data_IF_269374349702
#
_entry.id   IF_269374349702
#
_cell.length_a   1.000
_cell.length_b   1.000
_cell.length_c   1.000
_cell.angle_alpha   90.00
_cell.angle_beta   90.00
_cell.angle_gamma   90.00
#
_symmetry.space_group_name_H-M   'P 1'
#
loop_
_entity.id
_entity.type
_entity.pdbx_description
1 polymer ?
#
# COMPACT_ATOMS: atom_id res chain seq x y z
N UNK A 1 -22.33 -28.24 -1.66
CA UNK A 1 -22.33 -26.56 -2.02
C UNK A 1 -20.99 -26.55 -2.15
N UNK A 2 -20.20 -25.81 -3.01
CA UNK A 2 -18.97 -24.68 -2.78
C UNK A 2 -19.03 -23.79 -1.63
N UNK A 3 -18.50 -23.54 -0.72
CA UNK A 3 -19.11 -22.42 0.31
C UNK A 3 -18.21 -21.27 -0.61
N UNK A 4 -18.91 -20.06 -0.87
CA UNK A 4 -18.43 -18.92 -1.09
C UNK A 4 -17.52 -18.55 -0.76
N UNK A 5 -16.28 -17.71 -1.15
CA UNK A 5 -15.34 -17.05 -0.53
C UNK A 5 -15.20 -15.58 -1.31
N UNK A 6 -14.99 -14.80 -0.14
CA UNK A 6 -14.72 -13.05 -0.20
C UNK A 6 -13.34 -12.44 -0.22
N UNK A 7 -13.10 -12.03 -1.01
CA UNK A 7 -12.21 -11.15 -1.29
C UNK A 7 -12.01 -9.67 -0.57
N UNK A 8 -11.46 -9.21 0.63
CA UNK A 8 -11.32 -8.30 1.73
C UNK A 8 -10.25 -7.43 1.67
N UNK A 9 -10.69 -6.42 1.95
CA UNK A 9 -8.86 -5.16 2.04
C UNK A 9 -9.01 -4.95 3.54
N UNK A 10 -7.71 -5.37 4.20
CA UNK A 10 -7.35 -4.93 5.50
C UNK A 10 -7.10 -3.72 5.80
N UNK A 11 -8.23 -2.86 6.33
CA UNK A 11 -8.12 -1.24 6.99
C UNK A 11 -6.79 -0.35 7.11
N UNK A 12 -6.07 -1.79 7.93
CA UNK A 12 -4.72 -1.39 8.83
C UNK A 12 -3.22 -1.27 7.82
N UNK A 13 -3.20 -2.94 7.57
CA UNK A 13 -2.04 -2.94 6.80
C UNK A 13 -2.24 -3.27 5.09
N UNK A 14 -3.15 -3.18 4.62
CA UNK A 14 -3.44 -3.01 3.17
C UNK A 14 -3.97 -4.21 2.49
N UNK A 15 -3.56 -5.03 3.28
CA UNK A 15 -3.29 -6.73 2.64
C UNK A 15 -4.76 -6.86 2.26
N UNK A 16 -5.01 -7.65 0.90
CA UNK A 16 -5.64 -8.32 0.41
C UNK A 16 -6.03 -10.04 0.93
N UNK A 17 -7.48 -10.46 1.18
CA UNK A 17 -7.32 -11.45 1.73
C UNK A 17 -8.66 -12.46 1.98
N UNK A 18 -8.39 -13.49 1.44
CA UNK A 18 -9.87 -14.48 0.96
C UNK A 18 -10.36 -15.12 2.67
N UNK A 19 -11.06 -14.67 2.70
CA UNK A 19 -12.11 -15.56 3.98
C UNK A 19 -13.83 -16.11 3.30
N UNK A 20 -13.55 -17.46 4.26
CA UNK A 20 -15.19 -17.88 3.79
C UNK A 20 -16.42 -16.97 4.27
N UNK A 21 -17.42 -17.19 3.53
CA UNK A 21 -18.62 -16.78 3.65
C UNK A 21 -19.13 -16.82 5.10
N UNK A 22 -19.06 -16.44 5.83
CA UNK A 22 -19.90 -16.44 7.45
C UNK A 22 -20.99 -15.52 7.99
N UNK A 23 -21.80 -16.41 9.14
CA UNK A 23 -23.16 -15.20 8.96
C UNK A 23 -22.07 -14.32 10.24
N UNK A 24 -20.77 -14.04 10.79
CA UNK A 24 -20.45 -13.20 11.41
C UNK A 24 -20.17 -11.78 10.34
N UNK A 25 -20.64 -10.68 10.91
CA UNK A 25 -20.33 -9.17 10.12
C UNK A 25 -18.88 -8.79 10.54
N UNK A 26 -18.22 -9.81 10.98
CA UNK A 26 -16.39 -9.12 11.56
C UNK A 26 -15.81 -9.82 10.96
N UNK A 27 -14.26 -9.97 11.16
CA UNK A 27 -13.26 -10.64 10.12
C UNK A 27 -11.64 -10.11 10.75
N UNK A 28 -10.80 -11.01 11.23
CA UNK A 28 -9.38 -11.11 12.01
C UNK A 28 -8.50 -10.78 10.45
N UNK A 29 -7.40 -9.79 10.19
CA UNK A 29 -6.55 -9.74 9.13
C UNK A 29 -5.63 -10.58 9.90
N UNK A 30 -5.36 -11.75 8.83
CA UNK A 30 -4.38 -12.83 9.30
C UNK A 30 -2.81 -12.06 9.22
N UNK A 31 -2.66 -10.74 8.47
CA UNK A 31 -0.84 -10.50 8.81
C UNK A 31 -0.52 -9.57 9.71
N UNK A 32 -2.08 -8.76 10.17
CA UNK A 32 -1.34 -7.47 11.08
C UNK A 32 -2.75 -7.90 12.49
N UNK A 33 -3.62 -8.92 12.77
CA UNK A 33 -4.13 -9.50 13.53
C UNK A 33 -5.09 -8.07 13.79
N UNK A 34 -5.35 -7.50 13.23
CA UNK A 34 -6.90 -6.42 13.54
C UNK A 34 -8.22 -7.23 13.08
N UNK A 35 -9.08 -6.85 14.04
CA UNK A 35 -10.58 -7.32 13.88
C UNK A 35 -11.06 -5.87 13.44
N UNK A 36 -11.74 -6.40 12.18
CA UNK A 36 -12.40 -5.45 11.61
C UNK A 36 -13.81 -5.56 10.87
N UNK A 37 -14.99 -5.04 10.40
CA UNK A 37 -16.29 -5.23 10.21
C UNK A 37 -15.92 -5.85 8.34
N UNK A 38 -17.23 -6.81 8.21
CA UNK A 38 -17.30 -7.17 7.01
C UNK A 38 -17.81 -5.76 6.18
N UNK A 39 -17.41 -4.47 5.53
CA UNK A 39 -18.08 -3.86 5.13
C UNK A 39 -17.45 -3.55 3.87
N UNK A 40 -16.26 -3.94 3.81
CA UNK A 40 -15.25 -3.46 2.07
C UNK A 40 -14.97 -5.13 1.58
N UNK A 41 -16.54 -5.76 0.66
CA UNK A 41 -16.34 -7.14 0.19
C UNK A 41 -15.95 -6.53 -1.57
N UNK A 42 -14.64 -6.84 -1.96
CA UNK A 42 -14.13 -6.31 -3.15
C UNK A 42 -14.51 -7.36 -4.42
N UNK A 43 -14.81 -8.72 -3.69
CA UNK A 43 -14.89 -9.85 -4.86
C UNK A 43 -15.69 -10.88 -4.25
N UNK A 44 -16.28 -11.49 -4.77
CA UNK A 44 -17.17 -13.36 -4.16
C UNK A 44 -17.21 -13.94 -5.40
N UNK A 45 -16.63 -15.04 -5.13
CA UNK A 45 -16.50 -16.29 -5.77
C UNK A 45 -16.00 -17.30 -5.36
N UNK A 46 -15.12 -18.05 -6.13
CA UNK A 46 -14.64 -19.39 -6.14
C UNK A 46 -13.39 -19.38 -5.29
N UNK A 47 -12.99 -20.33 -4.64
CA UNK A 47 -11.74 -20.43 -4.11
C UNK A 47 -10.64 -20.12 -5.12
N UNK A 48 -10.66 -20.73 -5.69
CA UNK A 48 -9.75 -20.48 -7.14
C UNK A 48 -9.75 -19.15 -7.61
N UNK A 49 -10.69 -18.43 -7.69
CA UNK A 49 -10.96 -16.82 -8.49
C UNK A 49 -10.66 -16.27 -7.54
N UNK A 50 -11.17 -16.28 -6.26
CA UNK A 50 -10.51 -15.63 -5.13
C UNK A 50 -8.96 -15.21 -4.97
N UNK A 51 -8.15 -16.38 -4.97
CA UNK A 51 -6.92 -16.54 -5.27
C UNK A 51 -5.94 -15.74 -5.87
N UNK A 52 -6.85 -16.49 -7.07
CA UNK A 52 -6.17 -14.92 -8.27
C UNK A 52 -6.47 -13.62 -8.33
N UNK A 53 -7.45 -13.08 -7.65
CA UNK A 53 -8.13 -11.91 -7.42
C UNK A 53 -6.81 -11.20 -6.27
N UNK A 54 -6.61 -12.25 -5.31
CA UNK A 54 -6.16 -11.86 -3.99
C UNK A 54 -4.91 -11.55 -4.60
N UNK A 55 -3.95 -12.25 -5.14
CA UNK A 55 -2.90 -12.66 -6.05
C UNK A 55 -2.44 -10.62 -6.61
N UNK A 56 -3.51 -10.50 -7.59
CA UNK A 56 -3.34 -9.05 -8.04
C UNK A 56 -3.34 -8.42 -7.70
N UNK A 57 -4.34 -8.51 -6.84
CA UNK A 57 -4.60 -7.13 -5.66
C UNK A 57 -3.23 -7.04 -4.57
N UNK A 58 -3.17 -7.91 -4.24
CA UNK A 58 -1.51 -7.97 -3.64
C UNK A 58 -0.39 -7.16 -4.46
N UNK A 59 -0.51 -8.08 -5.46
CA UNK A 59 1.26 -7.52 -6.62
C UNK A 59 0.39 -6.23 -6.67
N UNK A 60 -0.38 -5.71 -7.22
CA UNK A 60 -0.83 -4.13 -7.74
C UNK A 60 -0.49 -3.27 -6.66
N UNK A 61 -0.87 -3.85 -5.18
CA UNK A 61 -0.28 -2.90 -3.97
C UNK A 61 1.34 -3.00 -3.88
N UNK A 62 1.84 -4.43 -3.99
CA UNK A 62 3.13 -4.17 -3.96
C UNK A 62 4.14 -3.16 -4.83
N UNK A 63 3.40 -2.70 -6.30
CA UNK A 63 3.95 -1.79 -7.08
C UNK A 63 3.64 -0.48 -6.81
N UNK A 64 2.50 0.18 -6.40
CA UNK A 64 2.32 0.55 -5.66
C UNK A 64 3.00 1.51 -4.57
N UNK A 65 2.95 0.59 -3.75
CA UNK A 65 3.97 0.71 -2.38
C UNK A 65 5.69 1.24 -2.75
N UNK A 66 5.51 0.13 -4.05
CA UNK A 66 7.37 0.56 -4.50
C UNK A 66 7.13 1.98 -4.87
N UNK A 67 6.50 2.24 -5.49
CA UNK A 67 6.51 3.42 -6.38
C UNK A 67 6.34 4.44 -5.89
N UNK A 68 5.33 4.37 -4.24
CA UNK A 68 5.92 5.92 -3.53
C UNK A 68 7.12 5.59 -2.86
N UNK A 69 7.43 4.57 -2.98
CA UNK A 69 8.45 4.80 -1.98
C UNK A 69 9.76 5.55 -2.92
N UNK A 70 10.14 5.34 -3.85
CA UNK A 70 10.70 5.89 -4.66
C UNK A 70 10.38 6.95 -5.27
N UNK A 71 9.31 7.36 -5.46
CA UNK A 71 9.22 8.70 -5.68
C UNK A 71 9.64 9.69 -4.62
N UNK A 72 9.76 9.73 -2.77
CA UNK A 72 9.82 10.09 -1.45
C UNK A 72 11.45 10.50 -1.60
N UNK A 73 12.22 9.28 -1.97
CA UNK A 73 13.76 9.09 -2.02
C UNK A 73 13.84 9.87 -3.29
N UNK A 74 13.34 10.23 -4.51
CA UNK A 74 14.10 10.97 -5.57
C UNK A 74 13.62 12.45 -4.96
N UNK A 75 12.33 12.70 -4.28
CA UNK A 75 12.56 14.52 -3.75
C UNK A 75 13.50 14.43 -2.79
N UNK A 76 13.82 13.58 -1.85
CA UNK A 76 14.94 13.81 -0.84
C UNK A 76 16.08 14.30 -1.62
N UNK A 77 16.43 13.55 -2.44
CA UNK A 77 17.80 13.93 -3.25
C UNK A 77 17.84 14.93 -4.40
N UNK A 78 16.46 15.76 -4.62
CA UNK A 78 15.81 16.79 -5.42
C UNK A 78 16.06 18.05 -4.38
N UNK A 79 15.60 18.08 -3.18
CA UNK A 79 15.88 18.41 -1.99
C UNK A 79 17.02 19.16 -1.81
N UNK A 80 17.98 17.88 -1.56
CA UNK A 80 19.34 18.19 -1.30
C UNK A 80 19.72 18.62 -2.62
N UNK A 81 19.88 18.66 -3.20
CA UNK A 81 20.55 19.37 -4.70
C UNK A 81 20.22 20.23 -4.98
N UNK A 82 19.43 20.96 -4.45
CA UNK A 82 18.72 22.54 -4.26
C UNK A 82 19.42 23.00 -2.94
N UNK A 83 19.31 22.55 -2.42
CA UNK A 83 19.89 23.10 -1.06
C UNK A 83 21.49 23.38 -1.00
N UNK A 84 22.38 22.47 -1.48
CA UNK A 84 23.72 22.46 -1.92
C UNK A 84 23.71 23.45 -3.07
N UNK A 85 23.04 23.85 -3.86
CA UNK A 85 22.76 24.97 -5.20
C UNK A 85 22.91 25.84 -5.08
N UNK A 86 22.16 26.27 -3.66
CA UNK A 86 21.90 27.52 -2.50
C UNK A 86 23.01 27.67 -2.25
N UNK A 87 23.99 26.80 -1.63
CA UNK A 87 24.92 27.59 -0.57
C UNK A 87 26.33 27.57 -1.54
N UNK A 88 26.23 27.20 -2.61
CA UNK A 88 27.37 28.04 -3.86
C UNK A 88 27.06 28.86 -3.94
N UNK A 89 26.16 29.56 -4.28
CA UNK A 89 25.62 30.65 -4.74
C UNK A 89 25.76 31.83 -3.79
N UNK A 90 25.92 31.39 -2.30
CA UNK A 90 25.97 32.63 -1.40
C UNK A 90 27.96 32.70 -1.10
N UNK A 91 28.51 31.96 -1.38
CA UNK A 91 29.94 32.15 -1.66
C UNK A 91 30.86 32.51 -2.63
N UNK A 92 29.08 32.88 -3.73
CA UNK A 92 30.34 33.84 -4.77
C UNK A 92 29.72 34.92 -4.85
N UNK A 93 29.32 35.61 -3.75
CA UNK A 93 29.12 36.92 -3.70
C UNK A 93 30.66 37.63 -3.59
N UNK A 94 30.92 38.48 -3.99
CA UNK A 94 32.34 39.48 -3.95
C UNK A 94 32.42 39.93 -2.20
N UNK A 95 33.26 39.23 -1.93
CA UNK A 95 33.71 40.33 -0.64
C UNK A 95 34.62 41.66 -1.27
N UNK A 96 33.77 42.49 -1.02
CA UNK A 96 33.74 44.01 -0.86
C UNK A 96 34.26 44.22 0.49
N UNK A 97 35.79 44.84 0.55
CA UNK A 97 36.31 45.39 0.70
C UNK A 97 37.40 44.57 1.93
#
# INVERSE_FOLDING_TARGET
MPQAVLVLQCGNCQTHQGQLAKTTASWTCKICNQKQPLNNVLFEGTGKQCREKVQQLNMQRGIEETQRICDVHQQDENILRMKLEDEHAEDSKPQHY
#
